data_IF_771119454086
#
_entry.id   IF_771119454086
#
_cell.length_a   1.000
_cell.length_b   1.000
_cell.length_c   1.000
_cell.angle_alpha   90.00
_cell.angle_beta   90.00
_cell.angle_gamma   90.00
#
_symmetry.space_group_name_H-M   'P 1'
#
loop_
_entity.id
_entity.type
_entity.pdbx_description
1 polymer ?
2 non-polymer ?
3 water ?
#
# COMPACT_ATOMS: atom_id res chain seq x y z
N UNK A 5 -9.43 10.72 17.32
CA UNK A 5 -8.07 10.10 17.14
C UNK A 5 -8.20 8.69 16.58
N UNK A 6 -7.51 8.41 15.48
CA UNK A 6 -7.63 7.11 14.81
C UNK A 6 -6.50 6.15 15.21
N UNK A 7 -5.46 6.68 15.85
CA UNK A 7 -4.31 5.86 16.28
C UNK A 7 -3.60 6.57 17.43
N UNK A 8 -2.71 5.84 18.09
CA UNK A 8 -1.76 6.46 19.03
C UNK A 8 -0.38 6.02 18.63
N UNK A 9 0.63 6.67 19.20
CA UNK A 9 1.97 6.24 18.90
C UNK A 9 2.89 6.53 20.07
N UNK A 10 4.03 5.87 20.07
CA UNK A 10 5.06 6.08 21.09
C UNK A 10 6.40 5.77 20.45
N UNK A 11 7.47 5.97 21.22
CA UNK A 11 8.80 5.83 20.64
C UNK A 11 9.84 5.36 21.66
N UNK A 12 10.83 4.64 21.15
CA UNK A 12 12.08 4.38 21.84
C UNK A 12 13.09 5.25 21.11
N UNK A 13 14.30 5.36 21.65
CA UNK A 13 15.31 6.16 20.93
C UNK A 13 15.49 5.76 19.47
N UNK A 14 15.37 4.46 19.18
CA UNK A 14 15.63 3.93 17.85
C UNK A 14 14.40 3.37 17.12
N UNK A 15 13.20 3.55 17.68
CA UNK A 15 12.00 2.87 17.14
C UNK A 15 10.73 3.71 17.28
N UNK A 16 9.83 3.54 16.32
CA UNK A 16 8.51 4.17 16.37
C UNK A 16 7.47 3.03 16.49
N UNK A 17 6.48 3.20 17.37
CA UNK A 17 5.38 2.24 17.54
C UNK A 17 4.06 2.95 17.32
N UNK A 18 3.17 2.33 16.54
CA UNK A 18 1.85 2.91 16.26
C UNK A 18 0.82 1.85 16.64
N UNK A 19 -0.25 2.30 17.29
CA UNK A 19 -1.34 1.39 17.71
C UNK A 19 -2.67 1.90 17.20
N UNK A 20 -3.55 0.97 16.81
CA UNK A 20 -4.91 1.37 16.44
C UNK A 20 -5.83 0.17 16.63
N UNK A 21 -7.13 0.42 16.84
CA UNK A 21 -8.05 -0.69 17.13
C UNK A 21 -8.52 -1.44 15.88
N UNK A 22 -8.72 -2.76 16.02
CA UNK A 22 -9.13 -3.61 14.89
C UNK A 22 -10.62 -3.44 14.69
N UNK A 23 -11.03 -3.25 13.43
CA UNK A 23 -12.44 -3.06 13.00
C UNK A 23 -13.24 -2.14 13.92
N UNK A 27 -10.98 -9.66 9.37
CA UNK A 27 -10.22 -10.63 8.59
C UNK A 27 -10.45 -10.48 7.09
N UNK A 28 -9.45 -10.80 6.27
CA UNK A 28 -8.07 -11.06 6.71
C UNK A 28 -7.16 -10.22 5.80
N UNK A 29 -7.81 -9.38 5.00
CA UNK A 29 -7.17 -8.38 4.16
C UNK A 29 -7.64 -7.00 4.62
N UNK A 30 -8.20 -6.96 5.82
CA UNK A 30 -8.72 -5.75 6.41
C UNK A 30 -7.62 -4.73 6.69
N UNK A 31 -6.45 -5.21 7.11
CA UNK A 31 -5.36 -4.33 7.54
C UNK A 31 -4.37 -4.15 6.40
N UNK A 32 -4.27 -2.92 5.91
CA UNK A 32 -3.38 -2.62 4.80
C UNK A 32 -2.37 -1.57 5.25
N UNK A 33 -1.08 -1.91 5.20
CA UNK A 33 -0.01 -1.01 5.65
C UNK A 33 1.07 -0.94 4.57
N UNK A 34 1.41 0.28 4.15
CA UNK A 34 2.48 0.51 3.18
C UNK A 34 3.33 1.69 3.63
N UNK A 35 4.66 1.53 3.61
CA UNK A 35 5.56 2.65 3.75
C UNK A 35 6.48 2.64 2.54
N UNK A 36 6.64 3.81 1.91
CA UNK A 36 7.62 4.03 0.85
C UNK A 36 8.34 5.33 1.18
N UNK A 37 9.64 5.23 1.39
CA UNK A 37 10.41 6.36 1.90
C UNK A 37 9.84 6.73 3.26
N UNK A 38 9.39 7.98 3.40
CA UNK A 38 8.78 8.45 4.64
C UNK A 38 7.26 8.43 4.59
N UNK A 39 6.71 8.14 3.40
CA UNK A 39 5.27 8.11 3.17
C UNK A 39 4.67 6.88 3.83
N UNK A 40 3.61 7.08 4.58
CA UNK A 40 2.98 5.98 5.29
C UNK A 40 1.47 6.00 5.02
N UNK A 41 0.94 4.83 4.70
CA UNK A 41 -0.49 4.63 4.48
C UNK A 41 -0.92 3.43 5.30
N UNK A 42 -1.88 3.63 6.20
CA UNK A 42 -2.44 2.54 6.99
C UNK A 42 -3.96 2.60 6.82
N UNK A 43 -4.54 1.50 6.38
CA UNK A 43 -5.99 1.44 6.24
C UNK A 43 -6.55 0.26 7.00
N UNK A 44 -7.77 0.40 7.49
CA UNK A 44 -8.41 -0.66 8.22
C UNK A 44 -9.82 -0.81 7.66
N UNK A 45 -10.06 -1.94 6.99
CA UNK A 45 -11.32 -2.18 6.30
C UNK A 45 -11.67 -1.03 5.37
N UNK A 46 -10.67 -0.55 4.62
CA UNK A 46 -10.88 0.55 3.69
C UNK A 46 -10.86 1.96 4.29
N UNK A 47 -11.04 2.07 5.61
CA UNK A 47 -10.98 3.36 6.32
C UNK A 47 -9.53 3.77 6.57
N UNK A 48 -9.18 5.00 6.23
CA UNK A 48 -7.82 5.47 6.46
C UNK A 48 -7.59 5.66 7.96
N UNK A 49 -6.50 5.06 8.45
CA UNK A 49 -6.04 5.26 9.81
C UNK A 49 -4.98 6.36 9.78
N UNK A 50 -3.98 6.19 8.92
CA UNK A 50 -2.94 7.21 8.70
C UNK A 50 -2.67 7.34 7.21
N UNK A 51 -2.48 8.58 6.76
CA UNK A 51 -2.08 8.88 5.40
C UNK A 51 -1.22 10.12 5.49
N UNK A 52 0.09 9.94 5.58
CA UNK A 52 0.97 11.09 5.73
C UNK A 52 2.42 10.77 5.50
N UNK A 53 3.27 11.61 6.09
CA UNK A 53 4.70 11.45 5.94
C UNK A 53 5.30 11.47 7.32
N UNK A 54 6.13 10.48 7.62
CA UNK A 54 6.75 10.38 8.93
C UNK A 54 7.71 11.55 9.10
N UNK A 55 7.92 11.98 10.33
CA UNK A 55 8.77 13.14 10.60
C UNK A 55 10.21 12.95 10.12
N UNK A 56 10.76 11.76 10.33
CA UNK A 56 12.12 11.43 9.91
C UNK A 56 12.17 10.06 9.24
N UNK A 57 13.32 9.74 8.67
CA UNK A 57 13.51 8.49 7.95
C UNK A 57 13.48 7.25 8.84
N UNK A 58 12.86 6.19 8.30
CA UNK A 58 12.87 4.89 8.96
C UNK A 58 13.42 3.81 8.03
N UNK A 59 13.83 2.69 8.62
CA UNK A 59 14.22 1.53 7.84
C UNK A 59 12.94 0.79 7.41
N UNK A 60 12.46 1.07 6.21
CA UNK A 60 11.16 0.52 5.78
C UNK A 60 11.13 -1.01 5.83
N UNK A 61 12.28 -1.65 5.55
CA UNK A 61 12.39 -3.12 5.64
C UNK A 61 12.12 -3.70 7.05
N UNK A 62 12.27 -2.87 8.08
CA UNK A 62 12.12 -3.32 9.46
C UNK A 62 10.66 -3.29 9.92
N UNK A 63 9.80 -2.72 9.09
CA UNK A 63 8.36 -2.56 9.39
C UNK A 63 7.73 -3.90 9.75
N UNK A 64 7.04 -3.94 10.88
CA UNK A 64 6.39 -5.18 11.33
C UNK A 64 5.10 -4.79 12.04
N UNK A 65 4.12 -5.67 12.00
CA UNK A 65 2.90 -5.43 12.76
C UNK A 65 2.31 -6.76 13.16
N UNK A 66 1.53 -6.73 14.24
CA UNK A 66 0.80 -7.90 14.72
C UNK A 66 -0.49 -7.42 15.36
N UNK A 67 -1.44 -8.34 15.54
CA UNK A 67 -2.67 -8.02 16.26
C UNK A 67 -2.57 -8.62 17.67
N UNK A 68 -2.73 -7.77 18.68
CA UNK A 68 -2.82 -8.19 20.09
C UNK A 68 -4.23 -7.91 20.60
N UNK A 69 -5.06 -8.95 20.73
CA UNK A 69 -6.47 -8.73 21.03
C UNK A 69 -7.14 -7.82 20.02
N UNK A 70 -7.71 -6.70 20.49
CA UNK A 70 -8.43 -5.76 19.63
C UNK A 70 -7.51 -4.65 19.11
N UNK A 71 -6.20 -4.79 19.30
CA UNK A 71 -5.29 -3.68 18.95
C UNK A 71 -4.18 -4.13 18.01
N UNK A 72 -3.97 -3.37 16.95
CA UNK A 72 -2.87 -3.62 16.02
C UNK A 72 -1.67 -2.85 16.53
N UNK A 73 -0.53 -3.53 16.62
CA UNK A 73 0.72 -2.87 17.02
C UNK A 73 1.68 -2.87 15.83
N UNK A 74 2.12 -1.69 15.41
CA UNK A 74 3.03 -1.53 14.27
C UNK A 74 4.35 -0.99 14.82
N UNK A 75 5.47 -1.52 14.33
CA UNK A 75 6.79 -1.11 14.81
C UNK A 75 7.68 -0.90 13.57
N UNK A 76 8.51 0.14 13.59
CA UNK A 76 9.50 0.34 12.53
C UNK A 76 10.72 1.01 13.17
N UNK A 77 11.90 0.67 12.66
CA UNK A 77 13.15 1.17 13.27
C UNK A 77 13.51 2.52 12.64
N UNK A 78 13.94 3.48 13.47
CA UNK A 78 14.38 4.78 12.99
C UNK A 78 15.74 4.66 12.32
N UNK A 79 15.97 5.45 11.27
CA UNK A 79 17.32 5.48 10.65
C UNK A 79 18.33 6.15 11.56
N UNK A 80 17.90 7.18 12.27
CA UNK A 80 18.76 7.91 13.20
C UNK A 80 18.22 7.80 14.62
N UNK A 81 19.11 7.59 15.59
CA UNK A 81 18.70 7.48 17.00
C UNK A 81 18.48 8.85 17.65
N UNK A 82 17.26 9.36 17.55
CA UNK A 82 16.92 10.69 18.07
C UNK A 82 15.44 10.68 18.44
N UNK A 83 15.07 11.47 19.44
CA UNK A 83 13.66 11.63 19.78
C UNK A 83 12.94 12.41 18.68
N UNK A 84 11.69 12.04 18.41
CA UNK A 84 10.85 12.77 17.45
C UNK A 84 9.82 13.58 18.23
N UNK A 85 9.69 14.86 17.88
CA UNK A 85 8.66 15.74 18.45
C UNK A 85 7.23 15.33 18.08
N UNK A 86 7.06 14.78 16.88
CA UNK A 86 5.75 14.35 16.40
C UNK A 86 5.95 13.12 15.52
N UNK A 87 4.87 12.38 15.25
CA UNK A 87 4.98 11.20 14.40
C UNK A 87 5.11 11.62 12.94
N UNK A 88 4.34 12.63 12.56
CA UNK A 88 4.20 13.03 11.17
C UNK A 88 4.73 14.45 10.93
N UNK A 89 5.00 14.76 9.67
CA UNK A 89 5.51 16.08 9.25
C UNK A 89 4.62 17.25 9.66
N UNK B 5 7.93 -6.13 -22.57
CA UNK B 5 6.81 -6.22 -21.56
C UNK B 5 7.14 -5.41 -20.32
N UNK B 6 6.25 -4.48 -19.95
CA UNK B 6 6.51 -3.54 -18.86
C UNK B 6 5.90 -4.01 -17.55
N UNK B 7 5.04 -5.03 -17.62
CA UNK B 7 4.33 -5.54 -16.44
C UNK B 7 3.84 -6.95 -16.73
N UNK B 8 3.41 -7.63 -15.68
CA UNK B 8 2.70 -8.92 -15.84
C UNK B 8 1.43 -8.83 -15.02
N UNK B 9 0.53 -9.77 -15.24
CA UNK B 9 -0.67 -9.75 -14.45
C UNK B 9 -1.17 -11.17 -14.27
N UNK B 10 -2.02 -11.35 -13.27
CA UNK B 10 -2.67 -12.63 -13.03
C UNK B 10 -4.01 -12.34 -12.37
N UNK B 11 -4.82 -13.37 -12.17
CA UNK B 11 -6.15 -13.13 -11.64
C UNK B 11 -6.61 -14.26 -10.73
N UNK B 12 -7.47 -13.90 -9.79
CA UNK B 12 -8.31 -14.85 -9.09
C UNK B 12 -9.71 -14.62 -9.63
N UNK B 13 -10.65 -15.45 -9.22
CA UNK B 13 -11.99 -15.29 -9.76
C UNK B 13 -12.53 -13.87 -9.50
N UNK B 14 -12.17 -13.29 -8.35
CA UNK B 14 -12.71 -12.00 -7.94
C UNK B 14 -11.69 -10.86 -7.93
N UNK B 15 -10.47 -11.11 -8.42
CA UNK B 15 -9.44 -10.06 -8.28
C UNK B 15 -8.42 -10.08 -9.41
N UNK B 16 -7.86 -8.91 -9.67
CA UNK B 16 -6.79 -8.75 -10.66
C UNK B 16 -5.53 -8.31 -9.90
N UNK B 17 -4.39 -8.88 -10.31
CA UNK B 17 -3.08 -8.55 -9.75
C UNK B 17 -2.17 -8.13 -10.88
N UNK B 18 -1.44 -7.04 -10.66
CA UNK B 18 -0.48 -6.57 -11.68
C UNK B 18 0.87 -6.42 -10.97
N UNK B 19 1.94 -6.78 -11.66
CA UNK B 19 3.30 -6.71 -11.06
C UNK B 19 4.21 -5.99 -12.03
N UNK B 20 5.10 -5.16 -11.51
CA UNK B 20 6.12 -4.57 -12.38
C UNK B 20 7.34 -4.26 -11.52
N UNK B 21 8.53 -4.13 -12.16
CA UNK B 21 9.75 -3.90 -11.40
C UNK B 21 9.97 -2.44 -10.99
N UNK B 22 10.51 -2.25 -9.77
CA UNK B 22 10.77 -0.92 -9.22
C UNK B 22 12.00 -0.40 -9.92
N UNK B 23 11.89 0.80 -10.49
CA UNK B 23 13.06 1.46 -11.05
C UNK B 23 13.48 2.60 -10.12
N UNK B 24 14.62 2.44 -9.44
CA UNK B 24 15.39 1.20 -9.47
C UNK B 24 15.94 0.88 -8.09
N UNK B 29 6.77 8.78 -3.98
CA UNK B 29 7.70 9.39 -4.92
C UNK B 29 7.48 8.90 -6.37
N UNK B 30 8.09 7.76 -6.67
CA UNK B 30 8.29 7.29 -8.04
C UNK B 30 7.05 6.62 -8.64
N UNK B 31 6.22 6.02 -7.79
CA UNK B 31 5.14 5.16 -8.26
C UNK B 31 3.82 5.91 -8.23
N UNK B 32 3.25 6.08 -9.41
CA UNK B 32 2.01 6.83 -9.56
C UNK B 32 0.96 5.91 -10.17
N UNK B 33 -0.13 5.68 -9.45
CA UNK B 33 -1.17 4.76 -9.92
C UNK B 33 -2.53 5.45 -9.75
N UNK B 34 -3.31 5.47 -10.82
CA UNK B 34 -4.66 6.05 -10.81
C UNK B 34 -5.59 5.13 -11.59
N UNK B 35 -6.75 4.85 -11.02
CA UNK B 35 -7.83 4.22 -11.75
C UNK B 35 -9.05 5.11 -11.61
N UNK B 36 -9.70 5.41 -12.74
CA UNK B 36 -10.99 6.11 -12.73
C UNK B 36 -11.89 5.32 -13.65
N UNK B 37 -12.99 4.82 -13.11
CA UNK B 37 -13.81 3.85 -13.84
C UNK B 37 -12.94 2.65 -14.21
N UNK B 38 -12.86 2.36 -15.50
CA UNK B 38 -12.01 1.29 -16.05
C UNK B 38 -10.65 1.79 -16.54
N UNK B 39 -10.46 3.12 -16.57
CA UNK B 39 -9.21 3.71 -17.07
C UNK B 39 -8.12 3.49 -16.04
N UNK B 40 -6.95 3.05 -16.50
CA UNK B 40 -5.86 2.78 -15.57
C UNK B 40 -4.57 3.42 -16.09
N UNK B 41 -3.89 4.13 -15.20
CA UNK B 41 -2.60 4.75 -15.50
C UNK B 41 -1.63 4.37 -14.40
N UNK B 42 -0.50 3.77 -14.79
CA UNK B 42 0.54 3.40 -13.84
C UNK B 42 1.83 3.95 -14.42
N UNK B 43 2.51 4.78 -13.63
CA UNK B 43 3.80 5.30 -14.07
C UNK B 43 4.86 5.00 -13.02
N UNK B 44 6.09 4.85 -13.48
CA UNK B 44 7.19 4.56 -12.59
C UNK B 44 8.33 5.48 -12.98
N UNK B 45 8.67 6.41 -12.09
CA UNK B 45 9.67 7.43 -12.37
C UNK B 45 9.39 8.17 -13.68
N UNK B 46 8.13 8.51 -13.93
CA UNK B 46 7.77 9.20 -15.16
C UNK B 46 7.51 8.31 -16.36
N UNK B 47 8.05 7.09 -16.36
CA UNK B 47 7.82 6.13 -17.46
C UNK B 47 6.47 5.43 -17.34
N UNK B 48 5.72 5.35 -18.43
CA UNK B 48 4.41 4.70 -18.38
C UNK B 48 4.62 3.19 -18.31
N UNK B 49 3.99 2.55 -17.32
CA UNK B 49 3.96 1.09 -17.22
C UNK B 49 2.70 0.59 -17.92
N UNK B 50 1.55 1.19 -17.58
CA UNK B 50 0.27 0.89 -18.24
C UNK B 50 -0.50 2.18 -18.43
N UNK B 51 -1.12 2.31 -19.59
CA UNK B 51 -2.02 3.42 -19.88
C UNK B 51 -3.12 2.84 -20.75
N UNK B 52 -4.22 2.44 -20.14
CA UNK B 52 -5.29 1.80 -20.90
C UNK B 52 -6.59 1.70 -20.16
N UNK B 53 -7.39 0.73 -20.57
CA UNK B 53 -8.71 0.56 -20.04
C UNK B 53 -8.83 -0.91 -19.70
N UNK B 54 -9.20 -1.20 -18.46
CA UNK B 54 -9.33 -2.58 -18.01
C UNK B 54 -10.46 -3.27 -18.78
N UNK B 55 -10.38 -4.58 -18.91
CA UNK B 55 -11.37 -5.31 -19.71
C UNK B 55 -12.78 -5.22 -19.15
N UNK B 56 -12.90 -5.31 -17.83
CA UNK B 56 -14.18 -5.22 -17.13
C UNK B 56 -14.06 -4.31 -15.92
N UNK B 57 -15.20 -4.04 -15.28
CA UNK B 57 -15.24 -3.11 -14.15
C UNK B 57 -14.62 -3.68 -12.87
N UNK B 58 -13.95 -2.79 -12.13
CA UNK B 58 -13.38 -3.13 -10.84
C UNK B 58 -13.88 -2.18 -9.76
N UNK B 59 -13.73 -2.59 -8.51
CA UNK B 59 -14.02 -1.72 -7.38
C UNK B 59 -12.79 -0.81 -7.16
N UNK B 60 -12.85 0.38 -7.73
CA UNK B 60 -11.69 1.28 -7.72
C UNK B 60 -11.24 1.60 -6.28
N UNK B 61 -12.18 1.62 -5.34
CA UNK B 61 -11.86 1.86 -3.93
C UNK B 61 -11.01 0.75 -3.29
N UNK B 62 -11.01 -0.43 -3.89
CA UNK B 62 -10.31 -1.60 -3.34
C UNK B 62 -8.85 -1.65 -3.79
N UNK B 63 -8.49 -0.73 -4.67
CA UNK B 63 -7.13 -0.66 -5.26
C UNK B 63 -6.10 -0.58 -4.14
N UNK B 64 -5.09 -1.43 -4.21
CA UNK B 64 -4.03 -1.40 -3.20
C UNK B 64 -2.73 -1.81 -3.87
N UNK B 65 -1.62 -1.31 -3.36
CA UNK B 65 -0.32 -1.75 -3.86
C UNK B 65 0.72 -1.69 -2.77
N UNK B 66 1.76 -2.50 -2.92
CA UNK B 66 2.91 -2.49 -2.04
C UNK B 66 4.14 -2.87 -2.82
N UNK B 67 5.31 -2.61 -2.23
CA UNK B 67 6.57 -2.99 -2.85
C UNK B 67 7.11 -4.19 -2.08
N UNK B 68 7.34 -5.29 -2.79
CA UNK B 68 7.99 -6.49 -2.25
C UNK B 68 9.36 -6.66 -2.90
N UNK B 69 10.43 -6.33 -2.18
CA UNK B 69 11.77 -6.29 -2.79
C UNK B 69 11.82 -5.36 -4.00
N UNK B 70 12.13 -5.90 -5.17
CA UNK B 70 12.25 -5.09 -6.40
C UNK B 70 10.97 -5.09 -7.23
N UNK B 71 9.89 -5.62 -6.67
CA UNK B 71 8.64 -5.75 -7.45
C UNK B 71 7.46 -5.05 -6.77
N UNK B 72 6.70 -4.30 -7.56
CA UNK B 72 5.48 -3.65 -7.07
C UNK B 72 4.34 -4.61 -7.36
N UNK B 73 3.53 -4.87 -6.33
CA UNK B 73 2.34 -5.72 -6.49
C UNK B 73 1.09 -4.86 -6.33
N UNK B 74 0.25 -4.82 -7.37
CA UNK B 74 -0.99 -4.02 -7.36
C UNK B 74 -2.16 -5.01 -7.39
N UNK B 75 -3.19 -4.73 -6.59
CA UNK B 75 -4.35 -5.64 -6.51
C UNK B 75 -5.61 -4.78 -6.57
N UNK B 76 -6.63 -5.24 -7.29
CA UNK B 76 -7.94 -4.57 -7.27
C UNK B 76 -9.01 -5.66 -7.41
N UNK B 77 -10.16 -5.43 -6.77
CA UNK B 77 -11.23 -6.44 -6.75
C UNK B 77 -12.12 -6.24 -7.98
N UNK B 78 -12.52 -7.34 -8.63
CA UNK B 78 -13.42 -7.27 -9.79
C UNK B 78 -14.85 -6.97 -9.30
N UNK B 79 -15.62 -6.24 -10.09
CA UNK B 79 -17.05 -6.05 -9.78
C UNK B 79 -17.82 -7.37 -9.91
N UNK B 80 -17.51 -8.12 -10.95
CA UNK B 80 -18.18 -9.38 -11.25
C UNK B 80 -17.19 -10.54 -11.16
N UNK B 81 -17.59 -11.64 -10.52
CA UNK B 81 -16.72 -12.81 -10.41
C UNK B 81 -16.73 -13.63 -11.71
N UNK B 82 -15.77 -13.36 -12.59
CA UNK B 82 -15.66 -14.04 -13.88
C UNK B 82 -14.20 -13.96 -14.29
N UNK B 83 -13.75 -14.95 -15.05
CA UNK B 83 -12.40 -14.92 -15.61
C UNK B 83 -12.29 -13.86 -16.71
N UNK B 84 -11.14 -13.18 -16.77
CA UNK B 84 -10.87 -12.22 -17.85
C UNK B 84 -9.92 -12.86 -18.84
N UNK B 85 -10.26 -12.75 -20.13
CA UNK B 85 -9.42 -13.22 -21.24
C UNK B 85 -8.12 -12.41 -21.36
N UNK B 86 -8.21 -11.13 -21.04
CA UNK B 86 -7.06 -10.23 -21.12
C UNK B 86 -7.20 -9.19 -20.02
N UNK B 87 -6.11 -8.48 -19.73
CA UNK B 87 -6.15 -7.46 -18.68
C UNK B 87 -6.86 -6.22 -19.17
N UNK B 88 -6.54 -5.83 -20.40
CA UNK B 88 -6.99 -4.58 -21.01
C UNK B 88 -7.91 -4.82 -22.21
N UNK B 89 -8.63 -3.78 -22.62
CA UNK B 89 -9.59 -3.88 -23.74
C UNK B 89 -8.97 -4.35 -25.06
X LIG C 1 -3.48 5.90 2.55
X LIG C 1 -3.57 6.90 1.04
X LIG C 1 -4.31 6.26 -0.13
X LIG C 1 -5.59 5.79 0.25
X LIG C 1 -3.45 5.15 -0.71
X LIG C 1 -2.56 5.71 -1.66
X LIG C 1 -4.27 4.02 -1.33
X LIG C 1 -3.25 2.76 -2.14
X LIG D 1 -1.88 11.75 -15.71
X LIG D 1 -2.03 11.36 -17.48
X LIG D 1 -1.80 9.89 -17.79
X LIG D 1 -3.01 9.29 -18.21
X LIG D 1 -0.76 9.69 -18.88
X LIG D 1 0.48 10.22 -18.45
X LIG D 1 -0.58 8.21 -19.23
X LIG D 1 -0.85 7.02 -17.88
#
# INVERSE_FOLDING_TARGET
MPSEAKYTWDQELNEINIQFPVTGDADSSAIKIRMVGKKICVKNQGEIVIDGELLHEVDVSSLWWVINGDVVDVNVTKKRNEWWDSLLVGSESVDVQKLAENKHADMSMLDAEAREVVEKMMHNTSGKDSE
MPSEAKYTWDQELNEINIQFPVTGDADSSAIKIRMVGKKICVKNQGEIVIDGELLHEVDVSSLWWVINGDVVDVNVTKKRNEWWDSLLVGSESVDVQKLAENKHADMSMLDAEAREVVEKMMHNTSGKDSE
DTT S1 C1 C2 O2 C3 O3 C4 S4
DTT S1 C1 C2 O2 C3 O3 C4 S4
#
